data_IF_513323918838
#
_entry.id   IF_513323918838
#
_cell.length_a   1.000
_cell.length_b   1.000
_cell.length_c   1.000
_cell.angle_alpha   90.00
_cell.angle_beta   90.00
_cell.angle_gamma   90.00
#
_symmetry.space_group_name_H-M   'P 1'
#
loop_
_entity.id
_entity.type
_entity.pdbx_description
1 polymer ?
#
# COMPACT_ATOMS: atom_id res chain seq x y z
N UNK A 1 -9.97 20.09 -0.17
CA UNK A 1 -10.03 19.30 -1.07
C UNK A 1 -10.16 18.90 -2.45
N UNK A 2 -9.72 18.06 -2.99
CA UNK A 2 -10.12 18.03 -4.74
C UNK A 2 -10.75 16.82 -4.69
N UNK A 3 -11.63 17.16 -5.61
CA UNK A 3 -12.33 16.02 -6.41
C UNK A 3 -11.86 15.74 -8.25
N UNK A 4 -11.89 15.03 -8.68
CA UNK A 4 -10.92 14.00 -9.37
C UNK A 4 -12.23 13.07 -10.08
N UNK A 5 -12.80 13.50 -11.28
CA UNK A 5 -13.71 12.34 -11.67
C UNK A 5 -13.62 11.99 -13.24
N UNK A 6 -13.40 10.62 -13.25
CA UNK A 6 -12.98 9.98 -14.07
C UNK A 6 -13.92 9.12 -14.97
N UNK A 7 -14.29 9.08 -16.40
CA UNK A 7 -15.29 8.45 -16.91
C UNK A 7 -15.35 7.17 -16.76
N UNK A 8 -14.20 6.12 -16.40
CA UNK A 8 -13.68 4.65 -16.20
C UNK A 8 -12.85 4.51 -15.32
N UNK A 9 -13.19 3.30 -14.75
CA UNK A 9 -12.09 2.68 -14.18
C UNK A 9 -10.70 2.78 -14.43
N UNK A 10 -10.41 2.84 -15.77
CA UNK A 10 -9.25 2.04 -16.34
C UNK A 10 -8.60 3.59 -16.35
N UNK A 11 -9.26 4.93 -16.99
CA UNK A 11 -8.89 6.24 -16.33
C UNK A 11 -8.65 6.46 -15.01
N UNK A 12 -9.39 6.56 -14.01
CA UNK A 12 -9.10 6.62 -12.57
C UNK A 12 -7.84 6.23 -12.64
N UNK A 13 -7.95 4.94 -12.82
CA UNK A 13 -6.33 3.80 -12.08
C UNK A 13 -4.77 4.53 -12.88
N UNK A 14 -5.31 4.77 -14.17
CA UNK A 14 -3.76 5.69 -14.54
C UNK A 14 -4.00 6.85 -14.21
N UNK A 15 -4.98 7.80 -13.53
CA UNK A 15 -4.87 8.86 -12.78
C UNK A 15 -4.15 8.34 -11.77
N UNK A 16 -4.36 7.68 -10.65
CA UNK A 16 -3.99 7.93 -9.22
C UNK A 16 -2.77 6.95 -9.52
N UNK A 17 -2.37 6.07 -10.24
CA UNK A 17 -0.87 5.43 -10.58
C UNK A 17 0.00 7.20 -10.74
N UNK A 18 -0.34 7.58 -11.70
CA UNK A 18 0.20 8.99 -12.24
C UNK A 18 0.76 9.91 -11.00
N UNK A 19 -0.96 10.20 -10.10
CA UNK A 19 -0.15 10.86 -9.10
C UNK A 19 0.37 10.28 -8.24
N UNK A 20 0.45 9.16 -7.77
CA UNK A 20 1.16 8.68 -7.01
C UNK A 20 3.06 8.70 -7.24
N UNK A 21 3.41 8.17 -8.73
CA UNK A 21 4.44 8.12 -9.21
C UNK A 21 5.20 9.72 -9.22
N UNK A 22 4.11 10.74 -9.59
CA UNK A 22 4.73 12.33 -9.66
C UNK A 22 4.82 12.33 -7.89
N UNK A 23 4.35 11.72 -6.79
CA UNK A 23 4.32 12.74 -5.53
C UNK A 23 6.09 11.80 -4.96
N UNK A 24 6.13 10.38 -5.85
CA UNK A 24 6.97 9.63 -5.65
C UNK A 24 8.39 10.40 -6.10
N UNK A 25 8.66 11.10 -7.59
CA UNK A 25 9.31 11.32 -8.12
C UNK A 25 9.44 12.95 -7.42
N UNK A 26 8.68 13.63 -6.95
CA UNK A 26 8.94 15.33 -6.61
C UNK A 26 9.77 14.62 -5.13
N UNK A 27 9.37 14.23 -4.56
CA UNK A 27 10.09 14.03 -3.32
C UNK A 27 11.38 13.40 -3.51
N UNK A 28 11.89 13.06 -4.43
CA UNK A 28 13.19 12.46 -4.91
C UNK A 28 13.56 11.84 -3.71
N UNK A 29 12.94 10.87 -3.36
CA UNK A 29 13.44 9.69 -2.64
C UNK A 29 15.17 9.30 -1.84
N UNK A 30 15.43 9.14 -1.14
CA UNK A 30 17.28 8.56 -0.65
C UNK A 30 17.11 7.16 0.50
N UNK A 31 17.97 6.65 0.20
CA UNK A 31 18.19 6.20 1.07
C UNK A 31 17.67 6.58 3.02
N UNK A 32 18.62 7.54 3.12
CA UNK A 32 18.38 8.07 4.67
C UNK A 32 17.17 8.80 4.21
N UNK A 33 16.04 9.09 3.37
CA UNK A 33 14.97 10.25 3.89
C UNK A 33 13.68 8.96 2.53
N UNK A 34 13.26 8.13 2.62
CA UNK A 34 12.59 7.60 1.83
C UNK A 34 11.01 7.47 1.70
N UNK A 35 10.86 7.44 0.72
CA UNK A 35 9.09 7.91 0.64
C UNK A 35 8.33 6.94 1.39
N UNK A 36 7.67 6.97 2.06
CA UNK A 36 6.46 6.34 2.94
C UNK A 36 5.47 6.27 2.24
N UNK A 37 4.81 5.53 1.67
CA UNK A 37 3.01 4.86 0.68
C UNK A 37 2.31 3.77 1.80
N UNK A 38 1.13 4.43 1.85
CA UNK A 38 0.13 3.51 2.43
C UNK A 38 -0.61 2.84 0.97
N UNK A 39 -0.53 1.35 1.31
CA UNK A 39 -0.96 0.35 0.66
C UNK A 39 -2.45 -0.31 0.85
N UNK A 40 -3.65 0.22 0.29
CA UNK A 40 -4.69 -0.22 0.32
C UNK A 40 -4.54 -1.92 -0.03
N UNK A 41 -5.51 -2.69 -0.09
CA UNK A 41 -5.47 -4.19 -0.80
C UNK A 41 -7.20 -4.07 -1.15
N UNK A 42 -7.40 -5.32 -2.15
CA UNK A 42 -9.39 -4.93 -2.62
C UNK A 42 -8.91 -4.82 -3.89
N UNK A 43 -10.36 -5.06 -5.02
CA UNK A 43 -10.25 -4.67 -6.18
C UNK A 43 -9.95 -3.49 -6.98
N UNK A 44 -10.12 -2.70 -6.08
CA UNK A 44 -10.04 -0.93 -6.46
C UNK A 44 -8.68 -0.52 -6.53
N UNK A 45 -7.77 -0.94 -5.98
CA UNK A 45 -6.60 -0.23 -6.06
C UNK A 45 -5.65 -1.44 -7.33
N UNK A 46 -6.31 -2.47 -7.63
CA UNK A 46 -5.41 -3.43 -8.90
C UNK A 46 -5.19 -2.73 -9.90
N UNK A 47 -6.02 -1.60 -10.62
CA UNK A 47 -5.90 -1.30 -12.18
C UNK A 47 -5.02 0.01 -11.86
N UNK A 48 -4.82 0.73 -10.73
CA UNK A 48 -3.45 1.67 -10.10
C UNK A 48 -2.00 0.78 -10.02
N UNK A 49 -2.33 -0.69 -9.33
CA UNK A 49 -0.71 -1.04 -9.52
C UNK A 49 -0.83 -1.70 -10.30
N UNK A 50 -1.38 -1.93 -11.22
CA UNK A 50 -0.96 -2.42 -12.60
C UNK A 50 0.00 -1.33 -13.77
N UNK A 51 -0.98 -0.37 -13.24
CA UNK A 51 0.10 1.16 -13.98
C UNK A 51 1.42 1.84 -13.24
N UNK A 52 1.38 1.29 -12.02
CA UNK A 52 2.39 1.92 -11.03
C UNK A 52 3.67 0.77 -11.61
N UNK A 53 3.24 -0.68 -11.57
CA UNK A 53 4.28 -1.36 -12.41
C UNK A 53 4.21 -1.42 -14.09
N UNK A 54 3.71 -0.70 -14.48
CA UNK A 54 4.13 -0.09 -16.00
C UNK A 54 5.03 1.06 -15.69
N UNK A 55 4.66 1.92 -15.29
CA UNK A 55 5.69 3.06 -14.93
C UNK A 55 6.69 2.29 -14.42
N UNK A 56 6.92 1.67 -13.65
CA UNK A 56 8.41 1.51 -13.24
C UNK A 56 9.11 0.55 -14.02
N UNK A 57 8.39 -0.30 -14.57
CA UNK A 57 9.44 -1.20 -16.08
C UNK A 57 10.09 -0.18 -17.24
N UNK A 58 9.01 0.67 -16.93
CA UNK A 58 9.34 1.43 -18.34
C UNK A 58 10.52 2.72 -17.26
N UNK A 59 10.80 2.93 -16.16
CA UNK A 59 11.61 3.53 -15.31
C UNK A 59 11.98 4.96 -15.24
N UNK A 60 9.80 4.97 -15.26
CA UNK A 60 9.42 6.18 -15.19
C UNK A 60 9.32 6.63 -13.60
N UNK A 61 9.16 6.07 -12.74
CA UNK A 61 9.27 5.93 -11.08
C UNK A 61 10.16 4.69 -10.55
N UNK A 62 10.84 4.73 -9.43
CA UNK A 62 11.59 4.06 -8.60
C UNK A 62 10.80 4.09 -7.34
N UNK A 63 10.86 2.36 -7.17
CA UNK A 63 10.40 2.21 -5.63
C UNK A 63 11.36 1.47 -4.48
N UNK A 64 12.83 1.65 -4.80
CA UNK A 64 14.09 1.18 -4.40
C UNK A 64 14.01 1.90 -2.90
N UNK A 65 13.83 3.43 -3.20
CA UNK A 65 13.89 4.17 -1.58
C UNK A 65 12.01 4.21 -1.45
N UNK A 66 11.43 3.65 -1.64
CA UNK A 66 9.32 3.60 -0.84
C UNK A 66 9.84 2.58 0.33
N UNK A 67 9.11 2.99 1.11
CA UNK A 67 8.62 1.94 1.95
C UNK A 67 7.30 2.23 2.41
N UNK A 68 6.82 0.86 2.42
CA UNK A 68 5.01 0.66 2.26
C UNK A 68 4.77 0.19 3.36
N UNK A 69 3.40 0.95 3.98
CA UNK A 69 2.23 0.12 5.31
C UNK A 69 1.45 -0.06 4.92
N UNK A 70 0.95 -1.08 4.86
CA UNK A 70 -0.53 -1.77 4.06
C UNK A 70 -1.15 -1.58 5.82
N UNK A 71 -2.73 -1.46 5.63
CA UNK A 71 -3.71 -0.76 6.13
C UNK A 71 -3.98 -1.86 7.66
N UNK A 72 -3.63 -3.12 7.44
CA UNK A 72 -4.99 -3.93 7.55
C UNK A 72 -4.53 -5.90 7.34
N UNK A 73 -4.71 -6.78 7.84
CA UNK A 73 -4.20 -8.18 7.54
C UNK A 73 -5.33 -9.20 8.30
N UNK A 74 -5.32 -9.97 7.86
CA UNK A 74 -6.70 -11.34 8.50
C UNK A 74 -6.12 -12.22 9.86
N UNK A 75 -6.64 -11.87 10.60
CA UNK A 75 -6.53 -12.55 12.08
C UNK A 75 -6.63 -14.35 11.73
N UNK A 76 -5.21 -14.81 12.09
CA UNK A 76 -5.73 -16.08 12.39
C UNK A 76 -5.51 -16.80 10.61
N UNK A 77 -5.05 -16.16 9.51
CA UNK A 77 -4.42 -16.78 8.34
C UNK A 77 -2.80 -16.58 8.24
N UNK A 78 -2.98 -17.72 7.55
CA UNK A 78 -1.39 -18.08 7.12
C UNK A 78 -1.12 -16.98 6.33
N UNK A 79 0.34 -16.17 6.40
CA UNK A 79 1.05 -15.44 5.38
C UNK A 79 0.33 -15.67 4.15
N UNK A 80 0.77 -17.29 3.75
CA UNK A 80 1.71 -17.81 2.11
C UNK A 80 -0.40 -18.03 1.69
N UNK A 81 -1.69 -17.54 2.67
CA UNK A 81 -2.63 -18.44 2.38
C UNK A 81 -3.06 -17.68 1.05
N UNK A 82 -3.82 -18.14 -0.17
CA UNK A 82 -4.03 -17.09 -1.47
C UNK A 82 -5.08 -15.76 -1.02
N UNK A 83 -5.68 -15.90 -0.03
CA UNK A 83 -6.57 -14.88 0.15
C UNK A 83 -5.70 -14.14 1.37
N UNK A 84 -4.82 -14.27 1.84
CA UNK A 84 -4.00 -13.22 2.95
C UNK A 84 -3.40 -11.82 1.86
N UNK A 85 -3.99 -11.33 3.18
CA UNK A 85 -2.85 -9.70 2.10
C UNK A 85 -1.61 -9.20 1.99
N UNK A 86 -0.75 -10.57 2.80
CA UNK A 86 0.61 -11.11 2.11
C UNK A 86 0.61 -11.04 0.81
N UNK A 87 -0.14 -12.66 0.39
CA UNK A 87 -0.13 -12.95 -0.87
C UNK A 87 -1.00 -11.58 -1.98
N UNK A 88 -1.55 -11.29 -1.44
CA UNK A 88 -2.54 -10.56 -2.72
C UNK A 88 -1.04 -9.19 -2.65
N UNK A 89 -0.64 -8.71 -1.74
CA UNK A 89 0.09 -7.64 -2.59
C UNK A 89 1.43 -8.19 -2.67
N UNK A 90 1.76 -8.91 -2.69
CA UNK A 90 3.01 -9.74 -3.41
C UNK A 90 2.47 -10.30 -4.98
N UNK A 91 1.67 -10.70 -5.06
CA UNK A 91 1.08 -11.29 -6.16
C UNK A 91 0.57 -10.41 -7.10
N UNK A 92 0.03 -9.11 -6.80
CA UNK A 92 -0.75 -7.91 -7.18
C UNK A 92 0.67 -6.90 -7.60
N UNK A 93 1.50 -6.62 -6.62
CA UNK A 93 2.61 -5.62 -6.66
C UNK A 93 3.74 -5.45 -6.48
N UNK A 94 4.13 -6.32 -5.47
CA UNK A 94 5.36 -5.75 -4.88
C UNK A 94 6.26 -6.68 -5.57
N UNK A 95 6.43 -7.80 -5.76
CA UNK A 95 6.95 -8.88 -6.74
C UNK A 95 7.13 -8.31 -8.32
N UNK A 96 6.71 -7.16 -8.30
CA UNK A 96 6.37 -7.02 -9.94
C UNK A 96 7.40 -5.63 -10.37
N UNK A 97 7.57 -4.99 -8.98
CA UNK A 97 8.55 -3.65 -9.22
C UNK A 97 10.19 -3.50 -8.56
N UNK A 98 10.31 -2.71 -8.07
CA UNK A 98 12.04 -2.75 -7.69
C UNK A 98 12.08 -2.19 -6.56
N UNK A 99 10.76 -2.72 -5.89
CA UNK A 99 10.55 -2.51 -4.38
C UNK A 99 11.73 -3.31 -3.50
N UNK A 100 12.58 -2.66 -2.03
CA UNK A 100 13.65 -3.64 -1.19
C UNK A 100 12.57 -4.43 -0.18
N UNK A 101 12.84 -5.63 -0.13
CA UNK A 101 11.73 -6.59 0.74
C UNK A 101 11.53 -6.58 1.93
N UNK A 102 12.84 -5.81 2.48
CA UNK A 102 13.02 -5.12 4.17
C UNK A 102 12.42 -3.61 4.32
N UNK A 103 11.43 -3.08 2.61
CA UNK A 103 11.04 -1.65 3.01
C UNK A 103 9.40 -2.28 3.28
N UNK A 104 8.89 -3.09 2.57
CA UNK A 104 7.54 -3.57 2.67
C UNK A 104 7.38 -3.97 4.39
N UNK A 105 6.28 -3.55 4.99
CA UNK A 105 5.22 -3.75 6.06
C UNK A 105 3.84 -3.95 6.12
N UNK A 106 3.21 -5.28 6.45
CA UNK A 106 2.25 -6.30 6.61
C UNK A 106 2.22 -6.18 7.74
N UNK A 107 1.07 -6.31 8.14
CA UNK A 107 0.66 -6.58 10.01
C UNK A 107 0.55 -7.90 9.94
N UNK A 108 0.84 -8.64 10.87
CA UNK A 108 1.31 -10.24 11.12
C UNK A 108 -0.26 -10.65 11.86
N UNK A 109 -1.27 -10.97 11.43
CA UNK A 109 -2.36 -11.36 11.73
C UNK A 109 -2.03 -12.74 12.59
N UNK A 110 -1.33 -13.34 12.87
CA UNK A 110 -0.72 -14.66 13.31
C UNK A 110 -0.01 -14.28 14.82
N UNK A 111 0.44 -13.05 15.09
CA UNK A 111 0.86 -12.45 16.67
C UNK A 111 0.28 -13.10 17.16
N UNK A 112 1.01 -13.29 18.07
CA UNK A 112 0.11 -14.20 19.52
C UNK A 112 -0.21 -12.88 20.73
N UNK A 113 -0.09 -11.47 20.16
CA UNK A 113 -0.51 -10.83 20.95
C UNK A 113 -0.76 -9.42 20.03
N UNK A 114 -1.80 -9.39 19.39
CA UNK A 114 -2.66 -8.50 18.00
C UNK A 114 -2.21 -6.55 18.83
N UNK A 115 -2.35 -6.50 19.82
CA UNK A 115 -2.51 -5.68 20.99
C UNK A 115 -0.56 -4.62 20.52
N UNK A 116 0.14 -5.92 20.99
CA UNK A 116 1.29 -5.67 20.46
C UNK A 116 2.01 -4.91 19.16
N UNK A 117 1.34 -6.45 18.50
CA UNK A 117 1.58 -6.08 16.87
C UNK A 117 0.99 -4.84 16.53
N UNK A 118 -0.30 -4.24 16.79
CA UNK A 118 -0.76 -3.33 16.21
C UNK A 118 -0.18 -1.87 16.96
N UNK A 119 0.37 -1.88 18.08
CA UNK A 119 1.62 -0.77 18.95
C UNK A 119 2.52 -0.96 18.48
N UNK A 120 3.50 -1.91 18.11
CA UNK A 120 4.77 -1.81 17.13
C UNK A 120 4.63 -1.20 15.85
N UNK A 121 3.63 -1.91 14.91
CA UNK A 121 3.65 -1.59 13.50
C UNK A 121 3.05 0.12 13.70
N UNK A 122 2.46 0.65 14.61
CA UNK A 122 2.09 2.48 14.70
C UNK A 122 3.51 2.76 15.17
N UNK A 123 4.42 2.51 16.16
CA UNK A 123 6.01 2.85 16.48
C UNK A 123 6.80 2.53 15.13
N UNK A 124 6.61 1.99 14.09
CA UNK A 124 7.06 1.34 13.37
C UNK A 124 6.70 2.69 12.06
N UNK A 125 5.44 2.90 12.33
CA UNK A 125 4.96 3.99 11.25
C UNK A 125 5.65 5.09 12.15
N UNK A 126 5.58 5.17 13.13
CA UNK A 126 6.17 7.05 13.66
C UNK A 126 7.78 7.19 13.64
N UNK A 127 8.55 6.17 13.77
CA UNK A 127 9.81 5.84 13.55
C UNK A 127 10.24 5.89 12.39
N UNK A 128 9.45 5.91 11.09
CA UNK A 128 9.59 6.01 9.75
C UNK A 128 9.15 7.40 9.35
N UNK A 129 9.32 8.45 10.70
CA UNK A 129 8.83 9.65 10.10
C UNK A 129 6.87 9.85 9.68
N UNK A 130 6.35 9.05 10.11
CA UNK A 130 4.34 9.18 9.12
C UNK A 130 4.50 8.33 8.10
N UNK A 131 3.19 8.95 7.20
CA UNK A 131 3.19 8.07 5.64
C UNK A 131 2.91 9.42 5.18
N UNK A 132 3.76 9.73 3.94
CA UNK A 132 3.59 10.44 3.29
C UNK A 132 2.59 10.48 1.97
N UNK A 133 1.83 9.63 1.72
CA UNK A 133 1.05 9.34 0.97
C UNK A 133 0.21 7.90 1.45
N UNK A 134 -1.42 7.92 1.79
CA UNK A 134 -1.76 7.20 1.97
C UNK A 134 -3.02 7.18 1.30
N UNK A 135 -3.36 5.58 0.59
CA UNK A 135 -4.43 5.44 -0.33
C UNK A 135 -5.51 4.75 0.27
N UNK A 136 -6.44 5.24 -0.01
CA UNK A 136 -7.70 4.68 0.37
C UNK A 136 -9.09 4.44 0.13
N UNK A 137 -9.26 3.26 0.47
CA UNK A 137 -11.01 3.27 -0.34
C UNK A 137 -12.04 3.86 0.18
N UNK A 138 -13.10 4.56 -0.48
CA UNK A 138 -14.38 4.36 0.13
C UNK A 138 -15.27 3.28 -0.18
N UNK A 139 -15.70 2.39 0.84
CA UNK A 139 -16.37 1.41 0.78
C UNK A 139 -17.64 1.11 0.22
N UNK A 140 -18.71 0.62 0.12
CA UNK A 140 -19.96 0.60 -0.27
C UNK A 140 -20.86 1.39 0.66
N UNK A 141 -20.57 1.33 1.56
CA UNK A 141 -21.16 1.77 2.84
C UNK A 141 -21.29 3.37 3.10
N UNK A 142 -19.84 3.73 2.38
CA UNK A 142 -19.62 4.91 2.48
C UNK A 142 -18.44 5.38 3.94
N UNK A 143 -18.44 4.41 4.25
CA UNK A 143 -17.93 4.72 6.15
C UNK A 143 -16.39 4.91 5.81
N UNK A 144 -15.43 4.56 4.70
CA UNK A 144 -14.33 4.66 4.31
C UNK A 144 -13.42 2.96 4.09
N UNK A 145 -12.59 3.27 6.04
CA UNK A 145 -11.91 1.59 5.89
C UNK A 145 -13.28 1.15 6.95
N UNK A 146 -13.98 0.48 6.71
CA UNK A 146 -14.73 -0.86 7.56
C UNK A 146 -13.71 -1.79 8.21
N UNK A 147 -13.46 -1.53 9.78
CA UNK A 147 -12.80 -3.39 10.38
C UNK A 147 -13.70 -3.76 10.53
N UNK A 148 -13.08 -4.67 10.11
CA UNK A 148 -13.94 -6.40 10.54
C UNK A 148 -12.95 -6.90 11.62
N UNK A 149 -13.96 -7.39 12.17
CA UNK A 149 -12.97 -7.86 13.86
C UNK A 149 -12.62 -9.11 13.63
N UNK A 150 -11.92 -9.72 12.54
CA UNK A 150 -11.40 -10.94 11.76
C UNK A 150 -9.73 -9.91 11.29
N UNK A 151 -9.96 -8.83 11.14
CA UNK A 151 -8.86 -8.02 10.32
C UNK A 151 -7.93 -7.08 11.70
N UNK A 152 -6.69 -7.26 12.03
CA UNK A 152 -5.42 -6.37 12.59
C UNK A 152 -4.76 -5.60 12.12
#
# INVERSE_FOLDING_TARGET
MRLIIEPDYEKMSKWAANYVAKCINEAKPTAEKPFKLGCPTGSSPLGMYRELIALNKAGKVSFQNVITFNMDEYVNLPEDHPESYHSFMWNNFFSHIDIKKENVHILNGNAKDLKAECENYEKAIQDAGGIDLFMGGIGPDEIGRASCRERV
#
